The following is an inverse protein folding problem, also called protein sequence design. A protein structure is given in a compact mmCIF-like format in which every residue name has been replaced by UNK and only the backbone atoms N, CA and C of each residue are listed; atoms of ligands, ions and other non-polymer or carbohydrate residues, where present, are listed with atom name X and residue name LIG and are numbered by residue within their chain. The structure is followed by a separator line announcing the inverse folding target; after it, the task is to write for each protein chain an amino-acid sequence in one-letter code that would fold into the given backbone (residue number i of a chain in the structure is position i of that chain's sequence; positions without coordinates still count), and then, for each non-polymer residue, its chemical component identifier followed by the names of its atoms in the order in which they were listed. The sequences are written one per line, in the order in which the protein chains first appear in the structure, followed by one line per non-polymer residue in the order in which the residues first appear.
data_IF_225802840882
#
_entry.id   IF_225802840882
#
_cell.length_a   1.000
_cell.length_b   1.000
_cell.length_c   1.000
_cell.angle_alpha   90.00
_cell.angle_beta   90.00
_cell.angle_gamma   90.00
#
_symmetry.space_group_name_H-M   'P 1'
#
loop_
_entity.id
_entity.type
_entity.pdbx_description
1 polymer ?
#
# COMPACT_ATOMS: atom_id res chain seq x y z
N UNK A 1 45.96 -48.56 -19.56
CA UNK A 1 44.53 -48.66 -18.73
C UNK A 1 43.79 -48.23 -20.10
N UNK A 2 42.91 -48.74 -19.93
CA UNK A 2 41.94 -48.58 -21.01
C UNK A 2 40.76 -47.15 -20.36
N UNK A 3 40.55 -45.63 -20.70
CA UNK A 3 39.74 -44.58 -20.02
C UNK A 3 38.98 -44.54 -20.74
N UNK A 4 37.92 -44.19 -20.17
CA UNK A 4 36.32 -43.87 -21.08
C UNK A 4 36.40 -42.50 -20.71
N UNK A 5 36.38 -41.63 -22.24
CA UNK A 5 36.42 -39.94 -21.91
C UNK A 5 35.10 -40.20 -22.77
N UNK A 6 34.23 -39.32 -21.77
CA UNK A 6 32.91 -38.42 -21.80
C UNK A 6 32.85 -36.84 -22.13
N UNK A 7 33.08 -36.79 -23.51
CA UNK A 7 32.91 -35.01 -23.97
C UNK A 7 31.80 -34.39 -23.76
N UNK A 8 30.42 -34.99 -23.74
CA UNK A 8 29.23 -34.42 -23.65
C UNK A 8 28.35 -35.49 -23.43
N UNK A 9 27.17 -34.95 -22.54
CA UNK A 9 26.28 -35.89 -21.97
C UNK A 9 24.92 -35.31 -22.40
N UNK A 10 24.22 -36.31 -22.92
CA UNK A 10 22.81 -35.84 -23.32
C UNK A 10 21.47 -36.19 -22.55
N UNK A 11 21.97 -36.40 -21.19
CA UNK A 11 21.13 -36.28 -20.35
C UNK A 11 20.28 -37.72 -20.05
N UNK A 12 19.55 -37.42 -18.57
CA UNK A 12 19.06 -38.70 -17.79
C UNK A 12 18.36 -39.60 -19.10
N UNK A 13 18.03 -40.92 -18.60
CA UNK A 13 17.06 -41.96 -19.33
C UNK A 13 16.97 -43.23 -18.34
N UNK A 14 15.96 -42.56 -17.25
CA UNK A 14 16.16 -43.53 -16.14
C UNK A 14 14.52 -45.21 -16.38
N UNK A 15 14.07 -45.12 -17.78
CA UNK A 15 13.65 -46.01 -18.46
C UNK A 15 14.36 -46.55 -19.48
N UNK A 16 15.54 -46.57 -19.52
CA UNK A 16 16.21 -47.96 -20.49
C UNK A 16 17.20 -48.14 -19.62
N UNK A 17 17.09 -49.49 -19.85
CA UNK A 17 18.47 -50.57 -19.15
C UNK A 17 19.89 -49.95 -19.35
N UNK A 18 20.30 -50.28 -18.92
CA UNK A 18 21.98 -50.44 -18.88
C UNK A 18 22.53 -50.68 -20.11
N UNK A 19 22.02 -51.93 -20.45
CA UNK A 19 22.70 -52.32 -21.71
C UNK A 19 22.74 -52.17 -22.99
N UNK A 20 21.66 -51.28 -22.73
CA UNK A 20 20.94 -50.62 -24.12
C UNK A 20 20.49 -49.23 -23.84
N UNK A 21 21.58 -48.58 -22.83
CA UNK A 21 21.71 -47.00 -22.63
C UNK A 21 22.67 -46.72 -24.07
N UNK A 22 22.18 -45.47 -24.32
CA UNK A 22 22.90 -44.82 -25.87
C UNK A 22 24.17 -44.12 -24.67
N UNK A 23 25.29 -43.74 -25.61
CA UNK A 23 26.20 -43.39 -25.16
C UNK A 23 26.28 -42.09 -24.51
N UNK A 24 26.97 -41.57 -23.60
CA UNK A 24 27.00 -40.17 -23.52
C UNK A 24 25.70 -39.80 -22.80
N UNK A 25 24.84 -41.01 -22.27
CA UNK A 25 23.44 -40.60 -21.32
C UNK A 25 23.85 -41.52 -19.71
N UNK A 26 23.34 -41.22 -18.97
CA UNK A 26 23.19 -41.87 -17.38
C UNK A 26 21.48 -42.21 -17.37
N UNK A 27 21.55 -43.22 -16.98
CA UNK A 27 20.43 -43.87 -15.75
C UNK A 27 20.09 -43.04 -14.59
N UNK A 28 20.85 -42.61 -14.17
CA UNK A 28 20.91 -41.79 -12.92
C UNK A 28 21.65 -40.97 -12.73
N UNK A 29 21.51 -39.52 -12.33
CA UNK A 29 21.75 -38.74 -12.19
C UNK A 29 21.72 -38.30 -10.43
N UNK A 30 22.42 -37.75 -9.51
CA UNK A 30 22.66 -37.14 -8.54
C UNK A 30 23.32 -36.33 -8.04
N UNK A 31 22.85 -34.79 -7.15
CA UNK A 31 23.77 -34.26 -6.96
C UNK A 31 24.18 -33.43 -8.36
N UNK A 32 23.64 -33.48 -9.02
CA UNK A 32 24.68 -33.27 -10.70
C UNK A 32 23.62 -32.17 -11.75
N UNK A 33 23.07 -31.45 -12.69
CA UNK A 33 22.72 -31.47 -13.86
C UNK A 33 23.37 -31.71 -15.20
N UNK A 34 22.96 -31.52 -16.17
CA UNK A 34 23.16 -31.73 -17.88
C UNK A 34 22.95 -30.26 -18.37
N UNK A 35 23.41 -29.22 -17.84
CA UNK A 35 22.99 -28.03 -18.85
C UNK A 35 24.49 -28.18 -20.12
N UNK A 36 23.98 -27.81 -21.34
CA UNK A 36 24.63 -27.40 -22.38
C UNK A 36 26.00 -28.82 -22.64
N UNK A 37 25.39 -29.92 -22.02
CA UNK A 37 25.90 -31.58 -22.56
C UNK A 37 27.31 -31.40 -21.75
N UNK A 38 27.05 -30.37 -20.87
CA UNK A 38 28.20 -30.55 -19.65
C UNK A 38 27.76 -31.18 -18.01
N UNK A 39 28.38 -32.29 -17.59
CA UNK A 39 27.57 -32.47 -16.20
C UNK A 39 28.34 -31.07 -14.89
N UNK A 40 27.30 -30.82 -14.70
CA UNK A 40 27.57 -29.66 -13.25
C UNK A 40 27.16 -30.39 -11.94
N UNK A 41 27.90 -30.17 -11.35
CA UNK A 41 27.25 -30.64 -9.78
C UNK A 41 26.05 -29.67 -9.39
N UNK A 42 25.13 -29.86 -8.55
CA UNK A 42 24.01 -28.86 -8.17
C UNK A 42 24.96 -28.07 -7.23
N UNK A 43 24.32 -26.83 -6.71
CA UNK A 43 24.85 -25.83 -5.84
C UNK A 43 24.47 -26.13 -4.70
N UNK A 44 25.02 -26.52 -3.73
CA UNK A 44 25.11 -26.54 -2.15
C UNK A 44 24.00 -24.87 -2.16
N UNK A 45 22.96 -25.65 -0.72
CA UNK A 45 22.42 -24.71 -0.45
C UNK A 45 23.55 -23.57 0.74
N UNK A 46 23.19 -22.44 0.49
CA UNK A 46 23.51 -21.43 1.10
C UNK A 46 23.25 -21.62 2.52
N UNK A 47 23.99 -20.54 3.23
CA UNK A 47 23.30 -20.73 4.68
C UNK A 47 22.02 -19.55 4.81
N UNK A 48 20.94 -19.83 5.55
CA UNK A 48 19.63 -19.38 5.52
C UNK A 48 19.92 -17.67 5.77
N UNK A 49 19.27 -16.90 4.71
CA UNK A 49 19.59 -15.58 4.73
C UNK A 49 18.56 -14.68 5.92
N UNK A 50 17.32 -15.52 6.03
CA UNK A 50 16.65 -15.51 7.37
C UNK A 50 16.08 -16.68 8.07
N UNK A 51 16.33 -16.51 9.40
CA UNK A 51 15.18 -17.61 10.25
C UNK A 51 13.72 -16.63 10.84
N UNK A 52 13.72 -17.41 10.91
CA UNK A 52 12.02 -17.35 11.40
C UNK A 52 11.69 -17.83 12.83
N UNK A 53 10.98 -16.95 13.93
CA UNK A 53 10.88 -18.01 15.16
C UNK A 53 9.60 -18.64 14.71
N UNK A 54 8.62 -18.42 14.14
CA UNK A 54 7.71 -19.43 13.91
C UNK A 54 6.98 -20.01 12.53
N UNK A 55 7.15 -20.68 11.91
CA UNK A 55 6.99 -21.13 10.81
C UNK A 55 5.86 -20.46 9.92
N UNK A 56 6.17 -18.89 9.13
CA UNK A 56 5.30 -18.53 8.25
C UNK A 56 4.42 -19.26 6.67
N UNK A 57 3.48 -18.93 6.51
CA UNK A 57 2.62 -19.64 5.69
C UNK A 57 2.87 -18.68 4.39
N UNK A 58 3.00 -17.09 4.41
CA UNK A 58 3.47 -16.59 3.33
C UNK A 58 4.95 -15.30 3.89
N UNK A 59 5.87 -15.34 3.24
CA UNK A 59 7.18 -14.60 2.99
C UNK A 59 7.25 -13.76 1.97
N UNK A 60 7.53 -12.82 2.03
CA UNK A 60 8.05 -11.67 1.28
C UNK A 60 9.21 -10.97 1.65
N UNK A 61 9.91 -10.62 0.64
CA UNK A 61 10.91 -10.22 0.41
C UNK A 61 10.55 -8.69 -0.07
N UNK A 62 10.95 -8.05 1.17
CA UNK A 62 10.79 -6.30 0.70
C UNK A 62 11.86 -5.36 -0.03
N UNK A 63 12.67 -5.04 0.94
CA UNK A 63 14.25 -4.47 0.61
C UNK A 63 15.55 -4.94 1.45
N UNK A 64 16.55 -4.75 0.59
CA UNK A 64 17.84 -4.88 2.27
C UNK A 64 17.72 -6.22 3.10
N UNK A 65 18.00 -6.42 3.89
CA UNK A 65 17.28 -7.57 5.08
C UNK A 65 16.12 -7.31 5.95
N UNK A 66 15.08 -6.79 4.94
CA UNK A 66 14.06 -6.32 5.31
C UNK A 66 12.95 -7.91 4.77
N UNK A 67 13.07 -8.73 5.68
CA UNK A 67 11.39 -9.85 5.15
C UNK A 67 10.71 -9.79 6.25
N UNK A 68 9.63 -9.82 5.24
CA UNK A 68 7.80 -9.95 5.72
C UNK A 68 7.72 -11.47 5.76
N UNK A 69 6.87 -11.77 6.89
CA UNK A 69 6.74 -12.85 7.28
C UNK A 69 4.88 -13.12 8.24
N UNK A 70 3.74 -13.69 7.18
CA UNK A 70 2.56 -13.91 8.06
C UNK A 70 2.19 -15.40 8.60
N UNK A 71 1.57 -15.42 9.28
CA UNK A 71 1.21 -17.04 10.10
C UNK A 71 -0.22 -17.60 8.86
N UNK A 72 -0.99 -16.79 8.08
CA UNK A 72 -1.44 -16.91 7.63
C UNK A 72 -1.14 -16.51 5.61
N UNK A 73 -1.72 -17.64 5.17
CA UNK A 73 -1.87 -16.90 3.53
C UNK A 73 -2.45 -15.85 3.55
N UNK A 74 -1.63 -15.16 2.92
CA UNK A 74 -1.42 -13.41 2.36
C UNK A 74 -1.24 -13.00 0.90
N UNK A 75 -1.53 -12.62 0.24
CA UNK A 75 -1.47 -12.11 -1.08
C UNK A 75 -0.76 -10.64 -0.92
N UNK A 76 0.35 -10.40 -1.66
CA UNK A 76 0.91 -9.09 -1.40
C UNK A 76 1.51 -8.54 -2.64
N UNK A 77 1.26 -7.51 -3.07
CA UNK A 77 2.13 -7.16 -4.01
C UNK A 77 2.80 -5.67 -3.97
N UNK A 78 3.42 -5.50 -4.43
CA UNK A 78 4.91 -4.12 -4.65
C UNK A 78 3.49 -3.24 -5.12
N UNK A 79 3.72 -1.55 -4.54
CA UNK A 79 3.18 -0.48 -5.80
C UNK A 79 3.65 -0.40 -7.15
N UNK A 80 2.49 -0.42 -7.97
CA UNK A 80 2.31 -0.09 -9.51
C UNK A 80 3.36 1.12 -10.12
N UNK A 81 3.68 1.29 -8.79
CA UNK A 81 4.13 3.01 -9.21
C UNK A 81 5.65 2.81 -9.14
N UNK A 82 5.67 3.27 -10.69
CA UNK A 82 7.75 3.31 -10.91
C UNK A 82 8.38 4.30 -9.94
N UNK A 83 8.86 3.41 -8.99
CA UNK A 83 10.09 4.32 -8.17
C UNK A 83 9.30 4.90 -7.27
N UNK A 84 7.91 3.81 -6.73
CA UNK A 84 7.48 4.93 -5.43
C UNK A 84 8.12 5.40 -4.43
N UNK A 85 8.18 6.90 -4.06
CA UNK A 85 8.82 7.18 -2.70
C UNK A 85 9.12 6.56 -1.61
N UNK A 86 7.66 6.26 -1.31
CA UNK A 86 7.07 5.31 0.28
C UNK A 86 7.53 3.71 -0.10
N UNK A 87 7.93 3.33 -1.02
CA UNK A 87 8.26 1.74 -1.24
C UNK A 87 6.94 1.11 -0.73
N UNK A 88 5.54 1.75 -0.63
CA UNK A 88 4.50 0.52 -0.68
C UNK A 88 4.49 -0.19 -1.34
N UNK A 89 3.38 -0.97 -0.28
CA UNK A 89 3.04 -2.61 -0.57
C UNK A 89 1.76 -2.87 0.00
N UNK A 90 1.27 -3.33 -0.90
CA UNK A 90 -0.28 -3.79 -0.74
C UNK A 90 -0.70 -5.29 -0.06
N UNK A 91 -1.62 -5.80 0.80
CA UNK A 91 -1.92 -6.54 0.91
C UNK A 91 -3.16 -7.15 1.41
N UNK A 92 -3.56 -8.28 1.50
CA UNK A 92 -4.64 -9.22 2.04
C UNK A 92 -4.95 -9.90 2.96
N UNK A 93 -5.25 -10.31 4.43
CA UNK A 93 -5.26 -11.15 5.65
C UNK A 93 -6.57 -11.58 5.62
N UNK A 94 -7.00 -11.50 4.42
CA UNK A 94 -8.50 -12.05 4.51
C UNK A 94 -9.69 -11.57 5.40
N UNK A 95 -8.91 -10.49 5.85
CA UNK A 95 -9.99 -9.40 6.39
C UNK A 95 -10.31 -7.93 5.58
N UNK A 96 -8.87 -7.28 5.57
CA UNK A 96 -9.07 -5.65 4.83
C UNK A 96 -7.72 -5.74 3.97
N UNK A 97 -8.03 -5.07 2.29
CA UNK A 97 -6.88 -4.64 2.18
C UNK A 97 -5.77 -3.55 2.99
N UNK A 98 -4.65 -4.20 3.13
CA UNK A 98 -3.91 -3.07 3.58
C UNK A 98 -2.66 -2.47 2.98
N UNK A 99 -2.40 -1.54 3.67
CA UNK A 99 -1.13 -0.86 2.75
C UNK A 99 0.25 -0.71 3.20
N UNK A 100 0.94 -0.64 3.88
CA UNK A 100 2.35 -0.75 4.44
C UNK A 100 3.11 0.21 3.43
N UNK A 101 4.38 0.97 4.58
CA UNK A 101 5.19 1.48 3.94
C UNK A 101 6.54 1.46 4.44
N UNK A 102 7.71 1.95 3.79
CA UNK A 102 9.09 1.93 4.35
C UNK A 102 9.23 2.43 5.45
N UNK A 103 8.51 3.08 6.02
CA UNK A 103 8.72 4.12 7.55
C UNK A 103 7.83 3.22 8.57
N UNK A 104 6.97 2.51 8.03
CA UNK A 104 5.88 1.77 9.37
C UNK A 104 6.34 0.52 9.26
N UNK A 105 6.42 -0.09 7.95
CA UNK A 105 6.65 -1.50 7.97
C UNK A 105 7.87 -2.03 8.56
N UNK A 106 9.09 -1.42 8.58
CA UNK A 106 10.56 -1.53 9.62
C UNK A 106 10.71 -1.08 10.70
N UNK A 107 9.70 -0.99 11.26
CA UNK A 107 9.47 -0.22 12.53
C UNK A 107 9.82 -1.43 13.23
N UNK A 108 11.15 -1.50 14.33
CA UNK A 108 11.78 -1.89 15.23
C UNK A 108 12.34 -3.30 15.19
N UNK A 109 12.98 -4.36 16.09
CA UNK A 109 13.80 -5.05 15.44
C UNK A 109 12.84 -6.51 15.79
N UNK A 110 11.10 -6.48 15.73
CA UNK A 110 10.57 -7.52 15.46
C UNK A 110 10.16 -8.37 13.99
N UNK A 111 9.21 -8.66 14.05
CA UNK A 111 8.16 -9.50 13.01
C UNK A 111 7.98 -8.15 12.03
N UNK A 112 8.32 -8.31 10.88
CA UNK A 112 7.66 -7.26 9.57
C UNK A 112 6.20 -8.09 9.10
N UNK A 113 5.34 -7.07 8.54
CA UNK A 113 5.80 -5.96 8.50
C UNK A 113 5.49 -5.24 10.30
N UNK A 114 5.95 -4.13 10.56
CA UNK A 114 5.54 -4.01 11.79
C UNK A 114 4.28 -3.63 12.55
N UNK A 115 3.63 -2.65 11.38
CA UNK A 115 2.49 -1.93 11.40
C UNK A 115 1.64 -1.97 9.40
N UNK A 116 0.35 -0.89 9.68
CA UNK A 116 -0.08 -1.53 8.07
C UNK A 116 -1.28 -0.57 8.72
N UNK A 117 -2.13 0.24 7.57
CA UNK A 117 -3.25 0.99 7.49
C UNK A 117 -4.07 0.29 6.54
N UNK A 118 -5.36 -0.01 6.76
CA UNK A 118 -6.18 0.21 6.22
C UNK A 118 -6.56 0.74 4.67
N UNK A 119 -6.65 -0.34 3.77
CA UNK A 119 -6.45 0.38 2.34
C UNK A 119 -8.01 1.27 2.05
N UNK A 120 -7.41 2.39 1.62
CA UNK A 120 -8.55 3.67 1.42
C UNK A 120 -8.64 4.54 2.72
N UNK A 121 -8.80 5.55 1.88
CA UNK A 121 -9.16 6.98 3.27
C UNK A 121 -11.00 6.76 3.41
N UNK A 122 -10.88 7.07 4.46
CA UNK A 122 -12.23 6.90 5.40
C UNK A 122 -12.84 8.28 5.31
N UNK A 123 -14.50 8.49 4.45
CA UNK A 123 -15.10 9.79 4.93
C UNK A 123 -14.88 10.37 6.31
N UNK A 124 -14.74 11.68 6.53
CA UNK A 124 -15.19 12.58 7.65
C UNK A 124 -17.16 11.97 7.92
N UNK A 125 -16.84 11.67 9.47
CA UNK A 125 -18.38 11.14 9.63
C UNK A 125 -19.00 11.75 9.93
N UNK A 126 -18.94 13.21 10.81
CA UNK A 126 -19.76 14.66 11.13
C UNK A 126 -19.64 15.63 10.23
N UNK A 127 -20.65 16.49 9.57
CA UNK A 127 -20.71 17.84 8.98
C UNK A 127 -19.95 19.07 10.12
N UNK A 128 -18.93 19.69 9.20
CA UNK A 128 -18.73 21.24 9.62
C UNK A 128 -19.73 21.74 10.46
N UNK A 129 -19.56 22.03 11.92
CA UNK A 129 -20.16 22.93 12.63
C UNK A 129 -19.94 24.27 12.50
N UNK A 130 -20.11 25.26 11.76
CA UNK A 130 -20.17 26.78 11.19
C UNK A 130 -20.71 27.84 12.61
N UNK A 131 -19.88 28.44 12.65
CA UNK A 131 -19.90 29.35 13.76
C UNK A 131 -19.42 30.51 12.86
N UNK A 132 -20.04 31.50 13.22
CA UNK A 132 -20.38 32.98 11.92
C UNK A 132 -19.54 34.00 13.29
N UNK A 133 -18.60 34.44 13.25
CA UNK A 133 -17.69 35.70 13.10
C UNK A 133 -18.28 36.69 12.71
N UNK A 134 -18.63 37.69 13.95
CA UNK A 134 -19.06 38.77 13.29
C UNK A 134 -17.88 39.77 12.93
N UNK A 135 -17.66 40.12 12.07
CA UNK A 135 -16.42 41.13 11.54
C UNK A 135 -17.45 42.05 10.51
N UNK A 136 -16.72 43.51 10.26
CA UNK A 136 -16.95 44.42 9.43
C UNK A 136 -18.44 45.29 10.24
N UNK A 137 -19.03 46.19 9.19
CA UNK A 137 -20.54 47.18 9.58
C UNK A 137 -21.47 46.44 9.81
N UNK A 138 -21.55 46.36 11.41
CA UNK A 138 -22.94 45.53 11.41
C UNK A 138 -24.02 46.41 11.26
N UNK A 139 -24.04 47.39 10.73
CA UNK A 139 -25.75 48.40 10.39
C UNK A 139 -25.58 48.49 9.53
N UNK A 140 -25.01 47.62 8.47
CA UNK A 140 -25.52 47.15 6.81
C UNK A 140 -26.59 45.85 6.82
N UNK A 141 -27.55 46.29 6.76
CA UNK A 141 -28.61 44.66 6.98
C UNK A 141 -28.90 45.32 5.49
N UNK A 142 -28.62 45.42 4.42
CA UNK A 142 -28.53 44.87 2.97
C UNK A 142 -28.88 43.79 2.69
N UNK A 143 -30.24 43.26 2.21
CA UNK A 143 -29.99 41.69 2.23
C UNK A 143 -29.70 41.06 0.57
N UNK A 144 -29.17 42.14 -0.45
CA UNK A 144 -28.56 41.73 -1.44
C UNK A 144 -27.24 41.59 -1.25
N UNK A 145 -26.50 41.67 -0.10
CA UNK A 145 -25.36 41.34 0.32
C UNK A 145 -24.98 39.84 0.91
N UNK A 146 -26.11 39.79 1.15
CA UNK A 146 -26.46 37.93 1.92
C UNK A 146 -25.33 37.20 1.16
N UNK A 147 -24.73 36.51 1.48
CA UNK A 147 -23.77 35.23 1.03
C UNK A 147 -24.26 33.91 1.95
N UNK A 148 -24.60 32.80 1.10
CA UNK A 148 -25.06 31.59 1.60
C UNK A 148 -23.77 30.52 1.23
N UNK A 149 -23.29 29.81 2.25
CA UNK A 149 -22.30 28.58 1.70
C UNK A 149 -22.60 28.16 2.39
N UNK A 150 -22.31 26.20 2.50
CA UNK A 150 -22.00 25.45 2.66
C UNK A 150 -20.44 24.82 2.92
N UNK A 151 -20.29 23.91 3.77
CA UNK A 151 -18.47 23.73 3.92
C UNK A 151 -18.86 21.98 4.18
N UNK A 152 -17.99 21.64 3.04
CA UNK A 152 -17.67 19.66 3.70
C UNK A 152 -16.40 20.01 3.90
N UNK A 153 -15.77 18.98 4.21
CA UNK A 153 -14.45 17.83 4.32
C UNK A 153 -14.08 17.09 3.76
N UNK A 154 -12.28 16.73 3.42
CA UNK A 154 -12.40 15.83 2.85
C UNK A 154 -11.04 15.29 3.60
N UNK A 155 -10.28 14.28 3.90
CA UNK A 155 -9.02 13.58 4.64
C UNK A 155 -8.43 13.58 3.88
N UNK A 156 -6.79 13.59 3.85
CA UNK A 156 -5.70 13.39 2.45
C UNK A 156 -4.88 12.57 3.08
N UNK A 157 -4.49 11.32 2.68
CA UNK A 157 -3.11 10.88 3.25
C UNK A 157 -1.78 11.40 3.24
N UNK A 158 -0.67 10.66 4.03
CA UNK A 158 0.47 10.98 3.60
C UNK A 158 1.29 10.93 2.01
N UNK A 159 0.34 10.25 1.33
CA UNK A 159 0.75 9.68 0.07
C UNK A 159 0.16 10.69 -1.00
N UNK A 160 -0.87 11.71 -0.11
CA UNK A 160 -1.53 12.58 -1.26
C UNK A 160 -2.82 12.16 -1.68
N UNK A 161 -3.34 10.78 -1.53
CA UNK A 161 -4.56 10.38 -1.49
C UNK A 161 -5.90 10.94 -0.99
N UNK A 162 -6.60 11.29 -1.91
CA UNK A 162 -7.84 11.94 -1.45
C UNK A 162 -9.00 11.49 -1.04
N UNK A 163 -9.80 11.35 0.43
CA UNK A 163 -10.40 10.53 0.37
C UNK A 163 -12.21 10.91 0.18
N UNK A 164 -13.04 10.08 0.02
CA UNK A 164 -14.80 11.11 -0.22
C UNK A 164 -15.23 12.23 0.69
N UNK A 165 -15.78 12.93 0.30
CA UNK A 165 -16.35 14.03 1.27
C UNK A 165 -17.13 13.56 2.56
N UNK A 166 -17.13 14.66 3.35
CA UNK A 166 -17.92 14.13 4.43
C UNK A 166 -19.12 14.64 4.17
N UNK A 167 -20.43 14.76 5.42
CA UNK A 167 -21.07 15.33 5.14
C UNK A 167 -21.42 16.78 4.78
N UNK A 168 -22.50 17.51 4.12
CA UNK A 168 -22.16 18.95 4.22
C UNK A 168 -22.52 19.75 5.27
N UNK A 169 -21.98 20.65 6.30
CA UNK A 169 -22.36 22.06 6.87
C UNK A 169 -24.20 22.44 6.54
N UNK A 170 -24.95 22.37 8.06
CA UNK A 170 -26.22 23.16 7.63
C UNK A 170 -25.38 24.29 6.89
N UNK A 171 -26.27 25.50 6.40
CA UNK A 171 -26.34 26.85 5.71
C UNK A 171 -26.10 27.94 6.53
N UNK A 172 -25.00 28.63 5.94
CA UNK A 172 -24.64 29.67 6.79
C UNK A 172 -24.70 30.68 6.08
N UNK A 173 -25.70 31.96 6.44
CA UNK A 173 -25.71 33.37 5.92
C UNK A 173 -24.76 34.28 6.30
N UNK A 174 -24.36 34.94 5.49
CA UNK A 174 -23.04 35.95 6.04
C UNK A 174 -23.83 37.11 5.88
N UNK A 175 -24.44 37.72 6.39
CA UNK A 175 -24.90 39.10 5.92
C UNK A 175 -24.09 40.61 5.72
N UNK A 176 -23.07 40.28 6.18
CA UNK A 176 -22.22 41.46 6.01
C UNK A 176 -21.15 41.02 5.26
N UNK A 177 -20.18 42.16 4.27
CA UNK A 177 -18.80 41.93 3.95
C UNK A 177 -17.72 41.85 4.77
N UNK A 178 -16.95 40.85 4.42
CA UNK A 178 -15.65 40.77 5.60
C UNK A 178 -15.70 39.47 6.90
N UNK A 179 -17.38 39.57 6.72
CA UNK A 179 -17.53 38.24 8.09
C UNK A 179 -16.90 36.97 7.82
N UNK A 180 -16.36 36.53 8.76
CA UNK A 180 -15.92 35.30 9.31
C UNK A 180 -16.44 33.89 9.41
N UNK A 181 -16.14 32.97 9.27
CA UNK A 181 -16.93 31.59 9.13
C UNK A 181 -15.66 30.73 10.41
N UNK A 182 -15.68 30.13 10.98
CA UNK A 182 -15.46 29.42 12.28
C UNK A 182 -15.69 27.90 11.87
N UNK A 183 -14.79 26.99 11.55
CA UNK A 183 -15.48 25.63 11.47
C UNK A 183 -14.55 24.68 12.33
N UNK A 184 -15.90 24.10 13.24
CA UNK A 184 -15.50 22.64 14.06
C UNK A 184 -15.37 21.48 13.09
N UNK A 185 -14.73 21.31 13.07
CA UNK A 185 -13.88 20.11 12.06
C UNK A 185 -14.41 18.58 12.80
N UNK A 186 -14.66 17.69 12.06
CA UNK A 186 -14.48 15.99 12.30
C UNK A 186 -13.13 15.07 13.07
N UNK A 187 -13.29 14.35 14.16
CA UNK A 187 -12.38 14.46 14.44
C UNK A 187 -11.50 13.33 13.63
N UNK A 188 -10.21 12.86 13.21
CA UNK A 188 -9.24 12.13 12.41
C UNK A 188 -9.67 11.24 13.19
N UNK A 189 -9.99 9.64 12.18
CA UNK A 189 -9.70 8.41 13.09
C UNK A 189 -8.24 8.44 13.56
N UNK A 190 -7.82 7.78 14.73
CA UNK A 190 -7.03 7.70 15.25
C UNK A 190 -6.27 6.46 14.69
N UNK A 191 -6.94 5.11 13.99
CA UNK A 191 -6.85 4.22 13.94
C UNK A 191 -7.17 3.71 12.30
N UNK A 192 -5.71 2.93 11.70
CA UNK A 192 -5.91 2.23 9.95
C UNK A 192 -6.17 3.17 8.73
N UNK A 193 -5.51 4.74 9.29
CA UNK A 193 -5.42 5.36 7.67
C UNK A 193 -4.13 6.78 8.27
N UNK A 194 -3.32 6.91 7.22
CA UNK A 194 -2.34 7.84 7.20
C UNK A 194 -2.41 9.07 6.86
N UNK A 195 -3.70 9.39 7.50
CA UNK A 195 -4.37 10.98 7.27
C UNK A 195 -3.30 12.14 8.09
N UNK A 196 -2.98 13.05 6.94
CA UNK A 196 -2.09 14.05 7.18
C UNK A 196 -2.70 15.53 7.06
N UNK A 197 -3.48 15.71 6.15
CA UNK A 197 -4.35 16.57 6.53
C UNK A 197 -5.64 16.95 5.42
N UNK A 198 -6.52 17.96 6.03
CA UNK A 198 -7.62 18.13 5.38
C UNK A 198 -7.63 19.42 4.07
N UNK A 199 -8.97 18.69 3.43
CA UNK A 199 -9.34 20.01 2.32
C UNK A 199 -10.54 20.36 3.00
N UNK A 200 -10.85 21.21 2.86
CA UNK A 200 -12.03 22.20 3.15
C UNK A 200 -12.64 22.83 2.11
N UNK A 201 -13.59 22.30 1.51
CA UNK A 201 -14.78 22.65 0.21
C UNK A 201 -15.77 23.49 0.96
N UNK A 202 -15.83 24.70 0.17
CA UNK A 202 -16.73 26.01 0.12
C UNK A 202 -17.48 25.89 -1.00
N UNK A 203 -18.84 25.75 -0.68
CA UNK A 203 -19.91 26.36 -2.15
C UNK A 203 -19.12 27.53 -2.84
N UNK A 204 -19.43 27.79 -3.81
CA UNK A 204 -19.62 29.22 -4.76
C UNK A 204 -20.81 30.23 -4.43
N UNK A 205 -20.44 31.22 -3.80
CA UNK A 205 -21.35 32.04 -3.47
C UNK A 205 -22.70 32.18 -4.08
N UNK A 206 -24.21 31.79 -3.51
CA UNK A 206 -25.15 31.69 -4.64
C UNK A 206 -25.53 33.04 -4.69
N UNK A 207 -24.56 34.10 -5.70
CA UNK A 207 -25.40 35.32 -6.36
C UNK A 207 -25.94 34.70 -7.77
N UNK A 208 -26.98 34.77 -7.66
CA UNK A 208 -27.52 34.18 -9.12
C UNK A 208 -27.88 35.16 -9.08
N UNK A 209 -27.56 36.08 -10.11
CA UNK A 209 -28.33 36.81 -11.00
C UNK A 209 -29.15 35.87 -12.17
N UNK A 210 -30.46 35.74 -11.51
CA UNK A 210 -31.59 35.24 -12.61
C UNK A 210 -31.75 36.01 -13.94
N UNK A 211 -30.97 36.08 -15.27
CA UNK A 211 -31.49 36.58 -15.72
C UNK A 211 -32.77 35.70 -16.27
#
# INVERSE_FOLDING_TARGET
MPYIDITTMRGMMPGVIASMLPDHSAVLAENCHFRYGVITPEHQMSEAEKTFAIKPKTIFHYRDDFWFAWTDVVDVIRSPIAQDPHGRIYYTDGRFPKVTDATIATKGDGNHPASSYRLGIPAPTTAPVCTVQQGGDVSDDNPNDDETRFYTETFVSDYGEEGPPGPASLEVTLRTPGTAVQLTLSPVPLQNASIKRRRIYRSASGGGEAD
#
